data_IF_853229488129
#
_entry.id   IF_853229488129
#
_cell.length_a   1.000
_cell.length_b   1.000
_cell.length_c   1.000
_cell.angle_alpha   90.00
_cell.angle_beta   90.00
_cell.angle_gamma   90.00
#
_symmetry.space_group_name_H-M   'P 1'
#
loop_
_entity.id
_entity.type
_entity.pdbx_description
1 polymer ?
#
# COMPACT_ATOMS: atom_id res chain seq x y z
N UNK A 1 -2.21 12.26 -6.27
CA UNK A 1 -2.15 11.62 -7.66
C UNK A 1 -2.99 10.44 -7.76
N UNK A 2 -3.52 9.99 -9.06
CA UNK A 2 -4.40 9.02 -9.44
C UNK A 2 -3.48 7.54 -9.91
N UNK A 3 -3.19 6.69 -8.34
CA UNK A 3 -2.36 5.10 -8.83
C UNK A 3 -2.49 4.67 -10.32
N UNK A 4 -4.11 4.63 -10.89
CA UNK A 4 -4.48 3.76 -11.71
C UNK A 4 -3.77 4.15 -12.80
N UNK A 5 -3.50 5.71 -13.03
CA UNK A 5 -2.88 6.23 -13.96
C UNK A 5 -1.53 6.15 -14.12
N UNK A 6 -0.51 5.82 -13.29
CA UNK A 6 0.93 5.39 -12.98
C UNK A 6 1.04 3.98 -13.32
N UNK A 7 0.07 2.88 -12.96
CA UNK A 7 -0.64 1.83 -13.19
C UNK A 7 -0.32 1.39 -14.79
N UNK A 8 -1.34 2.00 -15.22
CA UNK A 8 -1.68 2.11 -17.38
C UNK A 8 -0.39 2.75 -17.61
N UNK A 9 0.07 3.95 -17.89
CA UNK A 9 1.12 4.33 -17.87
C UNK A 9 2.50 3.62 -18.03
N UNK A 10 2.45 2.54 -17.01
CA UNK A 10 3.81 1.54 -16.72
C UNK A 10 3.46 0.55 -17.79
N UNK A 11 2.02 0.13 -18.03
CA UNK A 11 1.81 -1.12 -18.83
C UNK A 11 2.11 -0.74 -19.81
N UNK A 12 1.10 0.28 -20.12
CA UNK A 12 1.36 1.01 -21.86
C UNK A 12 2.77 1.04 -22.28
N UNK A 13 3.78 1.96 -21.78
CA UNK A 13 5.34 2.27 -21.83
C UNK A 13 6.07 0.52 -22.11
N UNK A 14 5.66 -0.29 -21.49
CA UNK A 14 6.52 -1.29 -21.24
C UNK A 14 5.34 -2.75 -22.08
N UNK A 15 4.53 -2.93 -22.42
CA UNK A 15 3.86 -3.89 -23.27
C UNK A 15 3.25 -4.91 -22.14
N UNK A 16 2.72 -4.12 -21.17
CA UNK A 16 1.99 -5.12 -20.24
C UNK A 16 3.60 -6.31 -19.57
N UNK A 17 4.38 -5.46 -19.13
CA UNK A 17 5.55 -5.53 -18.78
C UNK A 17 5.81 -5.57 -16.79
N UNK A 18 4.93 -5.04 -15.96
CA UNK A 18 4.73 -4.79 -14.95
C UNK A 18 4.03 -6.11 -14.47
N UNK A 19 5.09 -6.70 -13.68
CA UNK A 19 5.07 -7.87 -12.47
C UNK A 19 4.14 -7.92 -11.19
N UNK A 20 4.14 -6.89 -10.88
CA UNK A 20 4.23 -6.46 -9.77
C UNK A 20 3.34 -4.67 -9.30
N UNK A 21 3.10 -4.38 -8.75
CA UNK A 21 2.59 -3.23 -7.94
C UNK A 21 1.70 -2.94 -7.10
N UNK A 22 2.35 -2.52 -5.94
CA UNK A 22 1.88 -2.58 -4.81
C UNK A 22 2.01 -1.14 -3.96
N UNK A 23 0.65 -0.97 -3.47
CA UNK A 23 0.37 0.27 -2.69
C UNK A 23 0.56 0.24 -0.94
N UNK A 24 1.08 1.33 -0.59
CA UNK A 24 2.04 1.34 1.41
C UNK A 24 1.37 2.83 1.16
N UNK A 25 0.95 2.69 1.99
CA UNK A 25 1.00 4.09 3.30
C UNK A 25 1.71 3.76 3.77
N UNK A 26 2.41 5.53 4.11
CA UNK A 26 3.33 5.73 4.56
C UNK A 26 3.60 5.06 6.18
N UNK A 27 2.58 4.91 7.46
CA UNK A 27 2.65 3.92 8.30
C UNK A 27 3.10 2.81 8.48
N UNK A 28 2.62 1.66 7.75
CA UNK A 28 4.00 0.62 7.71
C UNK A 28 4.98 0.36 7.24
N UNK A 29 5.59 1.64 6.37
CA UNK A 29 6.78 2.00 6.08
C UNK A 29 7.13 2.25 7.75
N UNK A 30 6.65 2.89 8.18
CA UNK A 30 7.57 3.78 9.84
C UNK A 30 7.33 2.32 10.35
N UNK A 31 6.55 1.69 10.68
CA UNK A 31 6.74 0.11 11.33
C UNK A 31 7.86 -0.43 11.12
N UNK A 32 8.67 -0.49 9.30
CA UNK A 32 9.21 -1.17 8.99
C UNK A 32 10.74 -1.24 9.73
N UNK A 33 11.04 0.33 9.17
CA UNK A 33 11.90 1.71 9.75
C UNK A 33 11.85 1.40 11.30
N UNK A 34 11.26 1.17 12.43
CA UNK A 34 11.04 1.30 13.63
C UNK A 34 11.19 -0.41 14.33
N UNK A 35 11.03 -1.64 13.83
CA UNK A 35 10.82 -2.96 14.15
C UNK A 35 12.14 -3.89 13.50
N UNK A 36 12.31 -3.14 12.56
CA UNK A 36 13.02 -4.50 11.26
C UNK A 36 14.00 -4.04 10.87
N UNK A 37 15.25 -4.90 11.36
CA UNK A 37 16.99 -4.20 11.57
C UNK A 37 17.17 -4.14 9.79
N UNK A 38 18.22 -2.70 9.93
CA UNK A 38 19.28 -3.11 8.45
C UNK A 38 18.12 -2.98 7.45
N UNK A 39 16.82 -1.74 7.72
CA UNK A 39 15.90 -1.49 6.93
C UNK A 39 16.04 0.32 6.78
N UNK A 40 15.73 0.85 5.74
CA UNK A 40 15.82 2.30 5.89
C UNK A 40 14.40 3.14 4.64
N UNK A 41 14.84 3.91 5.00
CA UNK A 41 14.10 4.55 4.24
C UNK A 41 14.33 5.12 2.41
N UNK A 42 14.21 4.45 1.13
CA UNK A 42 14.70 4.53 0.06
C UNK A 42 14.26 6.08 -0.65
N UNK A 43 13.74 6.84 0.38
CA UNK A 43 13.79 8.18 -0.65
C UNK A 43 14.43 9.33 0.48
N UNK A 44 14.50 10.41 0.06
CA UNK A 44 15.13 11.42 0.65
C UNK A 44 14.20 12.35 1.55
N UNK A 45 12.78 12.18 1.07
CA UNK A 45 11.60 12.75 2.37
C UNK A 45 10.75 11.66 2.45
N UNK A 46 9.63 12.00 3.20
CA UNK A 46 8.58 11.40 3.77
C UNK A 46 7.53 11.69 2.95
N UNK A 47 6.56 10.97 2.69
CA UNK A 47 5.39 11.36 1.46
C UNK A 47 4.50 10.08 2.26
N UNK A 48 3.22 10.57 1.90
CA UNK A 48 2.16 9.90 2.62
C UNK A 48 1.70 8.51 1.76
N UNK A 49 2.44 8.51 0.64
CA UNK A 49 1.66 6.80 -0.33
C UNK A 49 2.89 6.87 -0.66
N UNK A 50 3.02 5.38 -1.19
CA UNK A 50 3.68 5.15 -2.22
C UNK A 50 3.49 3.85 -3.04
N UNK A 51 4.31 3.66 -3.96
CA UNK A 51 4.01 2.56 -5.38
C UNK A 51 5.60 1.74 -5.01
N UNK A 52 5.65 0.41 -4.93
CA UNK A 52 7.00 -0.30 -5.38
C UNK A 52 5.98 -0.99 -6.73
N UNK A 53 7.08 -0.70 -7.74
CA UNK A 53 6.57 -1.25 -8.92
C UNK A 53 7.72 -2.48 -9.62
N UNK A 54 6.94 -3.51 -9.70
CA UNK A 54 8.25 -4.83 -10.14
C UNK A 54 7.67 -5.00 -11.58
N UNK A 55 9.10 -4.61 -13.01
CA UNK A 55 8.70 -5.23 -14.21
C UNK A 55 9.74 -5.96 -14.91
N UNK A 56 8.95 -7.13 -15.80
CA UNK A 56 10.68 -8.28 -15.82
C UNK A 56 10.50 -8.43 -17.60
N UNK A 57 11.27 -8.52 -18.23
CA UNK A 57 11.83 -8.68 -19.58
C UNK A 57 12.05 -9.63 -20.17
N UNK A 58 12.23 -10.56 -21.01
CA UNK A 58 13.30 -11.37 -21.49
C UNK A 58 14.25 -11.22 -22.35
N UNK A 59 14.23 -9.56 -22.74
CA UNK A 59 15.36 -8.43 -23.53
C UNK A 59 15.63 -7.80 -22.01
N UNK A 60 17.38 -7.80 -22.25
CA UNK A 60 18.10 -7.04 -21.14
C UNK A 60 18.05 -5.47 -22.36
N UNK A 61 17.93 -4.43 -20.89
CA UNK A 61 18.00 -3.16 -21.27
C UNK A 61 16.74 -2.31 -21.72
N UNK A 62 16.02 -2.94 -22.24
CA UNK A 62 14.77 -2.52 -22.96
C UNK A 62 13.94 -1.99 -21.84
N UNK A 63 13.69 -2.85 -20.58
CA UNK A 63 12.62 -2.46 -19.68
C UNK A 63 12.87 -1.17 -18.95
N UNK A 64 14.06 -1.07 -18.88
CA UNK A 64 15.13 0.36 -18.46
C UNK A 64 14.49 1.20 -19.04
N UNK A 65 14.68 1.42 -20.08
CA UNK A 65 15.30 2.88 -20.90
C UNK A 65 13.22 3.00 -20.67
N UNK A 66 12.49 2.09 -21.06
CA UNK A 66 10.63 2.48 -21.42
C UNK A 66 10.35 3.08 -20.04
N UNK A 67 11.16 1.92 -18.83
CA UNK A 67 10.92 2.44 -17.20
C UNK A 67 11.42 4.39 -17.29
N UNK A 68 12.36 4.31 -17.18
CA UNK A 68 13.00 5.83 -16.89
C UNK A 68 11.69 6.71 -18.02
N UNK A 69 11.58 6.68 -18.89
CA UNK A 69 10.90 7.36 -20.06
C UNK A 69 9.62 7.68 -19.42
N UNK A 70 9.11 5.95 -19.15
CA UNK A 70 7.18 6.44 -18.42
C UNK A 70 7.55 7.36 -17.06
N UNK A 71 8.66 7.12 -16.19
CA UNK A 71 8.36 7.79 -14.92
C UNK A 71 8.57 8.93 -15.20
N UNK A 72 8.95 9.60 -16.19
CA UNK A 72 9.49 11.04 -16.67
C UNK A 72 8.08 11.37 -17.28
N UNK A 73 7.42 10.96 -18.01
CA UNK A 73 6.11 11.44 -18.23
C UNK A 73 5.46 11.54 -17.16
N UNK A 74 5.39 10.54 -16.47
CA UNK A 74 4.31 10.22 -15.24
C UNK A 74 4.89 11.99 -13.81
N UNK A 75 6.51 12.16 -13.84
CA UNK A 75 6.39 12.90 -13.11
C UNK A 75 6.24 14.66 -13.66
N UNK A 76 5.76 14.57 -14.99
CA UNK A 76 5.77 15.94 -15.88
C UNK A 76 4.23 15.84 -15.86
N UNK A 77 3.43 14.69 -15.57
CA UNK A 77 1.81 14.73 -15.58
C UNK A 77 1.53 14.95 -13.97
N UNK A 78 2.23 14.88 -13.26
CA UNK A 78 2.27 15.13 -11.08
C UNK A 78 1.41 13.80 -11.04
N UNK A 79 1.82 12.76 -11.93
CA UNK A 79 1.21 11.36 -10.97
C UNK A 79 2.09 11.25 -10.05
N UNK A 80 3.28 11.19 -10.19
CA UNK A 80 4.56 11.00 -9.35
C UNK A 80 4.89 11.81 -8.50
N UNK A 81 5.87 12.41 -7.39
CA UNK A 81 6.16 13.18 -6.33
C UNK A 81 8.04 13.29 -6.98
N UNK A 82 8.23 11.44 -7.04
CA UNK A 82 9.57 11.31 -6.61
C UNK A 82 9.75 9.83 -7.24
N UNK A 83 10.66 9.45 -7.60
CA UNK A 83 11.00 7.52 -8.05
C UNK A 83 12.31 6.96 -7.58
N UNK A 84 12.84 6.18 -7.36
CA UNK A 84 13.76 5.85 -6.74
C UNK A 84 13.79 4.47 -7.53
N UNK A 85 15.19 4.03 -8.55
CA UNK A 85 15.29 3.23 -9.55
C UNK A 85 16.12 2.07 -8.79
N UNK A 86 16.02 1.18 -8.97
CA UNK A 86 16.98 -0.32 -8.19
C UNK A 86 18.21 -0.12 -9.23
N UNK A 87 19.15 0.09 -9.12
CA UNK A 87 20.59 -0.24 -9.93
C UNK A 87 20.93 -1.42 -10.09
N UNK A 88 20.61 -2.36 -9.76
CA UNK A 88 21.24 -4.03 -8.71
C UNK A 88 20.17 -4.93 -8.47
N UNK A 89 20.40 -6.28 -8.02
CA UNK A 89 19.46 -6.88 -7.56
C UNK A 89 19.92 -6.86 -6.20
N UNK A 90 20.25 -6.79 -5.62
CA UNK A 90 20.66 -6.48 -4.01
C UNK A 90 19.55 -5.30 -3.83
N UNK A 91 19.63 -4.21 -4.79
CA UNK A 91 18.70 -2.76 -4.00
C UNK A 91 17.43 -2.88 -4.40
N UNK A 92 17.30 -3.65 -5.38
CA UNK A 92 15.71 -4.38 -5.30
C UNK A 92 14.91 -5.17 -4.43
N UNK A 93 15.87 -6.20 -3.88
CA UNK A 93 15.97 -7.06 -2.66
C UNK A 93 15.76 -6.21 -2.07
N UNK A 94 16.10 -4.68 -1.31
CA UNK A 94 15.89 -4.76 -0.46
C UNK A 94 14.76 -3.77 -0.57
N UNK A 95 14.16 -3.11 -1.51
CA UNK A 95 12.75 -2.45 -1.00
C UNK A 95 12.20 -3.40 -1.29
N UNK A 96 12.00 -4.81 -1.92
CA UNK A 96 10.75 -5.83 -1.48
C UNK A 96 11.22 -6.33 -0.28
N UNK A 97 12.18 -5.93 0.42
CA UNK A 97 12.44 -6.65 1.98
C UNK A 97 11.23 -5.78 2.41
N UNK A 98 11.18 -4.29 2.31
CA UNK A 98 10.53 -3.43 3.17
C UNK A 98 9.32 -3.79 3.02
N UNK A 99 8.83 -4.17 1.48
CA UNK A 99 7.06 -4.43 1.53
C UNK A 99 6.80 -5.72 2.35
N UNK A 100 7.72 -6.79 2.06
CA UNK A 100 7.49 -8.18 2.65
C UNK A 100 7.68 -7.96 4.20
N UNK A 101 8.54 -6.94 4.85
CA UNK A 101 8.95 -6.96 6.32
C UNK A 101 6.88 -6.34 6.92
N UNK A 102 6.64 -5.69 6.32
CA UNK A 102 5.25 -4.86 6.88
C UNK A 102 4.15 -5.67 7.85
N UNK A 103 4.13 -7.06 7.51
CA UNK A 103 3.30 -8.04 8.31
C UNK A 103 3.81 -8.51 10.13
N UNK A 104 5.41 -8.55 9.56
CA UNK A 104 6.11 -8.51 10.78
C UNK A 104 6.10 -7.82 11.57
N UNK A 105 6.33 -6.81 11.28
CA UNK A 105 6.93 -5.07 11.83
C UNK A 105 5.26 -5.18 12.32
N UNK A 106 3.85 -4.93 12.08
CA UNK A 106 2.60 -4.75 12.23
C UNK A 106 2.45 -5.70 14.25
N UNK A 107 3.26 -6.82 13.77
CA UNK A 107 3.03 -7.62 15.39
C UNK A 107 3.62 -7.37 16.38
N UNK A 108 4.63 -6.11 16.25
CA UNK A 108 5.13 -5.15 16.76
C UNK A 108 4.04 -3.81 17.35
N UNK A 109 3.37 -3.56 16.65
CA UNK A 109 2.86 -2.14 16.84
C UNK A 109 1.51 -1.93 17.90
N UNK A 110 1.12 -3.41 18.26
CA UNK A 110 0.46 -3.40 19.48
C UNK A 110 -1.24 -3.94 19.06
N UNK A 111 -2.62 -3.73 19.92
CA UNK A 111 -3.60 -4.63 19.63
C UNK A 111 -3.96 -3.88 18.35
N UNK A 112 -4.60 -4.89 16.89
CA UNK A 112 -4.95 -4.67 15.83
C UNK A 112 -6.22 -5.16 15.45
N UNK A 113 -6.54 -3.87 14.48
CA UNK A 113 -7.93 -5.34 13.89
C UNK A 113 -7.58 -5.24 12.18
N UNK A 114 -7.67 -6.13 11.93
CA UNK A 114 -6.91 -6.37 10.28
C UNK A 114 -8.56 -6.49 9.66
N UNK A 115 -8.15 -6.05 8.06
CA UNK A 115 -9.40 -5.76 7.48
C UNK A 115 -8.44 -6.52 5.50
N UNK A 116 -9.10 -7.44 5.62
CA UNK A 116 -8.60 -7.97 3.97
C UNK A 116 -9.27 -7.65 2.87
N UNK A 117 -9.66 -6.58 1.95
CA UNK A 117 -10.65 -5.87 1.33
C UNK A 117 -10.05 -6.05 -0.43
N UNK A 118 -10.86 -6.14 -0.90
CA UNK A 118 -10.47 -5.43 -2.63
C UNK A 118 -11.60 -4.76 -3.07
N UNK A 119 -11.29 -3.60 -3.61
CA UNK A 119 -11.85 -2.67 -4.43
C UNK A 119 -11.12 -2.25 -5.98
N UNK A 120 -11.88 -2.10 -6.87
CA UNK A 120 -11.27 -1.43 -8.34
C UNK A 120 -10.10 -0.90 -8.02
N UNK A 121 -9.12 -0.52 -8.91
CA UNK A 121 -7.78 -0.09 -8.69
C UNK A 121 -8.32 1.50 -9.06
N UNK A 122 -8.85 1.89 -9.18
CA UNK A 122 -9.26 3.40 -9.51
C UNK A 122 -10.25 3.88 -8.25
N UNK A 123 -10.85 3.18 -7.54
CA UNK A 123 -11.61 3.21 -6.64
C UNK A 123 -10.67 3.52 -5.01
N UNK A 124 -9.61 2.74 -5.00
CA UNK A 124 -8.58 2.82 -3.91
C UNK A 124 -8.84 4.19 -3.48
N UNK A 125 -8.58 5.30 -3.96
CA UNK A 125 -8.72 6.71 -3.47
C UNK A 125 -9.47 6.46 -2.84
N UNK A 126 -10.88 6.69 -3.67
CA UNK A 126 -12.01 6.51 -2.97
C UNK A 126 -12.41 5.85 -1.86
N UNK A 127 -12.12 4.87 -1.62
CA UNK A 127 -12.09 3.57 -0.63
C UNK A 127 -11.20 4.58 0.75
N UNK A 128 -10.21 5.21 0.86
CA UNK A 128 -8.93 5.61 1.90
C UNK A 128 -9.93 6.75 2.52
N UNK A 129 -10.52 7.70 1.29
CA UNK A 129 -11.31 9.24 1.68
C UNK A 129 -12.67 9.04 2.49
N UNK A 130 -13.38 7.72 2.14
CA UNK A 130 -14.04 7.03 2.89
C UNK A 130 -13.86 6.38 4.67
N UNK A 131 -13.08 5.24 4.04
CA UNK A 131 -12.81 4.34 5.43
C UNK A 131 -12.05 5.25 6.52
N UNK A 132 -10.84 6.18 6.30
CA UNK A 132 -9.74 6.57 6.93
C UNK A 132 -10.80 7.53 8.24
N UNK A 133 -12.18 8.66 7.71
CA UNK A 133 -12.40 9.42 8.74
C UNK A 133 -13.52 8.81 9.34
N UNK A 134 -13.99 7.69 8.75
CA UNK A 134 -15.08 6.40 8.93
C UNK A 134 -14.25 5.81 10.46
N UNK A 135 -12.96 5.03 10.18
CA UNK A 135 -12.34 5.09 11.21
C UNK A 135 -11.84 5.52 12.61
N UNK A 136 -11.53 6.85 12.08
CA UNK A 136 -11.12 7.71 12.99
C UNK A 136 -12.19 8.03 13.81
N UNK A 137 -13.29 8.22 13.52
CA UNK A 137 -14.09 8.30 14.19
C UNK A 137 -14.63 7.13 15.14
N UNK A 138 -14.47 6.08 14.91
CA UNK A 138 -14.60 5.11 15.69
C UNK A 138 -13.80 4.76 16.26
N UNK A 139 -12.66 4.60 15.90
CA UNK A 139 -11.47 4.36 16.97
C UNK A 139 -10.14 5.90 16.78
N UNK A 140 -10.80 7.02 17.67
CA UNK A 140 -9.74 7.99 17.64
C UNK A 140 -8.37 7.86 18.24
N UNK A 141 -7.36 8.37 17.02
CA UNK A 141 -6.04 7.98 17.15
C UNK A 141 -5.39 6.81 16.80
N UNK A 142 -6.40 6.04 16.29
CA UNK A 142 -6.09 4.47 15.60
C UNK A 142 -4.88 5.00 14.25
N UNK A 143 -3.52 4.00 13.63
CA UNK A 143 -3.39 4.35 12.98
C UNK A 143 -3.56 3.42 12.04
N UNK A 144 -3.71 3.85 11.22
CA UNK A 144 -4.00 2.97 9.26
C UNK A 144 -2.85 2.62 9.20
N UNK A 145 -2.98 1.14 9.03
CA UNK A 145 -1.99 0.50 7.55
C UNK A 145 -2.25 -0.06 6.27
N UNK A 146 -2.58 0.83 5.89
CA UNK A 146 -3.19 0.29 4.67
C UNK A 146 -1.89 -0.21 3.54
N UNK A 147 -2.05 -1.16 2.65
CA UNK A 147 -1.17 -2.02 2.30
C UNK A 147 -1.18 -3.11 1.34
N UNK A 148 -1.07 -3.11 0.07
CA UNK A 148 -1.27 -4.37 -0.26
C UNK A 148 -0.92 -4.80 -2.36
N UNK A 149 -1.57 -5.39 -2.72
CA UNK A 149 -1.34 -5.52 -4.31
C UNK A 149 -2.46 -4.98 -5.29
N UNK A 150 -2.10 -3.89 -5.65
CA UNK A 150 -3.00 -2.55 -6.51
C UNK A 150 -3.27 -3.63 -7.78
N UNK A 151 -2.47 -4.37 -8.30
CA UNK A 151 -2.62 -4.94 -9.88
C UNK A 151 -4.21 -5.44 -9.80
N UNK A 152 -4.61 -6.20 -8.47
CA UNK A 152 -5.40 -7.10 -8.27
C UNK A 152 -6.76 -6.53 -7.62
N UNK A 153 -6.68 -4.94 -6.94
CA UNK A 153 -7.48 -4.57 -6.25
C UNK A 153 -7.67 -4.72 -4.40
N UNK A 154 -6.68 -5.94 -4.53
CA UNK A 154 -6.52 -6.09 -2.91
C UNK A 154 -5.29 -5.04 -2.16
N UNK A 155 -6.33 -4.78 -0.79
CA UNK A 155 -5.77 -3.86 0.39
C UNK A 155 -6.00 -4.57 0.98
N UNK A 156 -4.51 -5.03 2.66
CA UNK A 156 -4.97 -4.68 3.55
C UNK A 156 -5.31 -3.86 4.32
N UNK A 157 -6.28 -3.72 5.02
CA UNK A 157 -6.22 -2.63 5.40
C UNK A 157 -6.65 -2.25 7.32
N UNK A 158 -5.16 -2.63 7.64
CA UNK A 158 -5.48 -2.66 8.82
C UNK A 158 -5.63 -1.43 9.53
N UNK A 159 -5.91 -1.86 11.01
CA UNK A 159 -6.50 -0.78 12.27
C UNK A 159 -5.42 -1.20 13.90
N UNK A 160 -4.17 -0.40 13.48
CA UNK A 160 -3.46 -0.49 14.95
C UNK A 160 -4.17 0.62 15.83
N UNK A 161 -4.11 0.13 17.23
CA UNK A 161 -5.15 0.44 18.14
C UNK A 161 -4.41 1.81 19.01
N UNK A 162 -4.81 2.88 19.57
CA UNK A 162 -4.24 3.20 20.41
C UNK A 162 -3.33 2.77 21.43
N UNK A 163 -2.00 3.04 21.88
CA UNK A 163 -1.41 2.37 22.95
C UNK A 163 -1.99 2.14 24.41
N UNK A 164 -2.88 3.02 24.76
CA UNK A 164 -3.71 2.81 25.80
C UNK A 164 -5.45 2.35 25.30
N UNK A 165 -5.20 1.43 24.68
CA UNK A 165 -6.84 0.79 24.58
C UNK A 165 -6.32 -0.08 25.58
N UNK A 166 -7.45 -0.60 26.28
CA UNK A 166 -7.96 -1.52 27.10
C UNK A 166 -7.97 -2.83 26.47
N UNK A 167 -7.99 -3.95 26.89
CA UNK A 167 -7.79 -5.42 25.87
C UNK A 167 -9.55 -5.47 25.78
N UNK A 168 -10.68 -5.41 26.75
CA UNK A 168 -12.01 -4.88 26.58
C UNK A 168 -11.89 -3.99 25.21
N UNK A 169 -11.69 -3.22 25.43
CA UNK A 169 -12.15 -1.83 24.25
C UNK A 169 -11.60 -2.39 23.27
N UNK A 170 -10.12 -3.27 23.00
CA UNK A 170 -9.22 -3.62 21.46
C UNK A 170 -10.42 -5.13 21.17
N UNK A 171 -10.98 -5.39 22.31
CA UNK A 171 -11.90 -6.79 21.73
C UNK A 171 -13.04 -6.26 20.98
N UNK A 172 -13.65 -5.51 21.54
CA UNK A 172 -14.75 -4.52 21.35
C UNK A 172 -14.95 -4.10 19.84
N UNK A 173 -14.01 -3.23 19.54
CA UNK A 173 -13.28 -2.18 18.41
C UNK A 173 -13.24 -3.57 17.22
N UNK A 174 -12.83 -4.68 17.49
CA UNK A 174 -12.35 -6.05 16.56
C UNK A 174 -13.87 -6.04 16.15
N UNK A 175 -14.94 -5.88 16.63
CA UNK A 175 -15.86 -6.92 16.19
C UNK A 175 -17.17 -5.28 15.52
N UNK A 176 -16.99 -4.32 15.96
CA UNK A 176 -17.33 -3.30 15.93
C UNK A 176 -17.52 -2.01 14.38
N UNK A 177 -16.16 -2.44 14.39
CA UNK A 177 -15.55 -1.39 13.33
C UNK A 177 -15.38 -2.19 11.38
N UNK A 178 -15.40 -3.54 11.57
CA UNK A 178 -15.53 -4.09 10.56
C UNK A 178 -16.35 -4.23 9.55
N UNK A 179 -17.73 -4.22 9.87
CA UNK A 179 -18.59 -3.50 9.39
C UNK A 179 -19.09 -2.63 8.35
N UNK A 180 -18.26 -1.66 9.25
CA UNK A 180 -18.72 -0.43 8.18
C UNK A 180 -17.05 0.02 7.00
N UNK A 181 -16.27 -0.63 7.29
CA UNK A 181 -15.26 -0.96 6.77
C UNK A 181 -15.35 -1.36 5.26
N UNK A 182 -15.97 -2.79 5.31
CA UNK A 182 -16.72 -3.46 4.64
C UNK A 182 -17.75 -3.29 3.90
N UNK A 183 -18.78 -2.40 4.50
CA UNK A 183 -19.65 -1.71 3.71
C UNK A 183 -19.50 -0.50 2.75
N UNK A 184 -18.09 -0.39 2.89
CA UNK A 184 -17.40 1.03 2.11
C UNK A 184 -16.87 0.18 1.00
N UNK A 185 -15.97 -0.71 1.23
CA UNK A 185 -15.85 -1.57 0.19
C UNK A 185 -16.92 -1.98 -0.82
N UNK A 186 -18.00 -2.62 -0.12
CA UNK A 186 -19.04 -3.17 -1.04
C UNK A 186 -19.82 -2.16 -1.84
N UNK A 187 -19.70 -0.74 -1.23
CA UNK A 187 -20.29 0.18 -1.72
C UNK A 187 -19.64 0.59 -3.18
N UNK A 188 -18.54 0.60 -3.22
CA UNK A 188 -17.66 0.46 -4.26
C UNK A 188 -17.09 -0.21 -5.23
N UNK A 189 -18.13 -1.47 -5.20
CA UNK A 189 -17.86 -2.58 -6.29
C UNK A 189 -16.59 -3.54 -5.91
N UNK A 190 -16.45 -3.59 -4.52
CA UNK A 190 -15.66 -4.24 -3.94
C UNK A 190 -16.00 -5.39 -3.26
N UNK A 191 -14.75 -6.30 -2.39
CA UNK A 191 -15.59 -7.51 -1.59
C UNK A 191 -15.12 -7.27 -0.40
N UNK A 192 -15.28 -7.95 1.10
CA UNK A 192 -14.78 -7.99 2.20
C UNK A 192 -13.42 -9.24 2.85
N UNK A 193 -13.48 -10.04 1.28
CA UNK A 193 -12.38 -10.78 1.36
C UNK A 193 -12.05 -10.90 -0.11
N UNK A 194 -10.74 -10.84 -0.03
CA UNK A 194 -9.84 -10.64 -1.04
C UNK A 194 -9.24 -12.35 -1.45
N UNK A 195 -8.56 -12.90 -0.16
CA UNK A 195 -8.03 -14.11 0.23
C UNK A 195 -8.86 -14.88 0.58
N UNK A 196 -9.79 -14.90 0.85
CA UNK A 196 -10.36 -15.88 2.24
C UNK A 196 -11.88 -15.58 2.10
N UNK A 197 -12.25 -16.16 1.16
CA UNK A 197 -13.56 -16.06 0.46
C UNK A 197 -14.79 -16.61 1.34
#
# INVERSE_FOLDING_TARGET
ADLSNLLNRLKRATGDQVTSFEYICRAPLDAVFEHIPNTQDPMQQTYEHYALVEMASGQKGVIRDLAEEALGEAFEAEEIIDAVLAESGDQAAKLWNLRESIPEALKHCGPSAKHDISVPVSKIPEFLAKADPHVQAAIPGCTIMAFGHMGDGNLHYNLVMPKDTTPEDAERLRHEVPPGVHDIADSLGGSFSAEHG
#
